data_IF_837128842819
#
_entry.id   IF_837128842819
#
_cell.length_a   1.000
_cell.length_b   1.000
_cell.length_c   1.000
_cell.angle_alpha   90.00
_cell.angle_beta   90.00
_cell.angle_gamma   90.00
#
_symmetry.space_group_name_H-M   'P 1'
#
loop_
_entity.id
_entity.type
_entity.pdbx_description
1 polymer ?
#
# COMPACT_ATOMS: atom_id res chain seq x y z
N UNK A 1 20.27 -56.55 21.79
CA UNK A 1 19.40 -55.26 21.28
C UNK A 1 18.80 -54.49 22.05
N UNK A 2 18.19 -54.68 23.58
CA UNK A 2 17.58 -53.51 24.17
C UNK A 2 18.44 -52.74 25.16
N UNK A 3 19.72 -52.61 24.81
CA UNK A 3 20.73 -51.62 25.60
C UNK A 3 20.90 -50.66 24.13
N UNK A 4 20.99 -51.01 23.14
CA UNK A 4 21.19 -50.20 22.18
C UNK A 4 19.52 -49.32 22.08
N UNK A 5 18.35 -50.09 21.65
CA UNK A 5 17.51 -49.37 21.64
C UNK A 5 16.98 -48.24 22.42
N UNK A 6 17.45 -48.04 24.12
CA UNK A 6 17.46 -47.67 25.13
C UNK A 6 18.16 -46.24 24.98
N UNK A 7 19.39 -46.41 24.46
CA UNK A 7 20.51 -45.96 24.24
C UNK A 7 19.68 -44.58 22.91
N UNK A 8 19.08 -45.48 21.96
CA UNK A 8 18.75 -44.35 20.91
C UNK A 8 17.70 -43.83 21.27
N UNK A 9 16.41 -44.55 22.01
CA UNK A 9 15.25 -43.49 22.95
C UNK A 9 15.69 -42.45 23.37
N UNK A 10 16.98 -42.75 24.46
CA UNK A 10 17.41 -41.51 25.24
C UNK A 10 17.65 -40.19 24.35
N UNK A 11 19.06 -40.33 23.43
CA UNK A 11 19.07 -39.96 22.33
C UNK A 11 18.22 -38.90 21.80
N UNK A 12 17.47 -39.29 21.53
CA UNK A 12 15.80 -38.96 20.58
C UNK A 12 15.54 -37.71 21.64
N UNK A 13 15.46 -38.00 22.89
CA UNK A 13 14.73 -37.61 23.73
C UNK A 13 15.22 -36.03 24.70
N UNK A 14 16.63 -36.61 24.24
CA UNK A 14 17.70 -35.33 24.79
C UNK A 14 17.45 -34.19 23.54
N UNK A 15 18.14 -34.79 22.35
CA UNK A 15 17.83 -34.48 20.94
C UNK A 15 16.66 -33.06 20.58
N UNK A 16 15.77 -33.62 20.84
CA UNK A 16 14.20 -33.09 21.00
C UNK A 16 14.36 -31.84 22.06
N UNK A 17 14.42 -31.58 23.31
CA UNK A 17 14.31 -31.33 24.16
C UNK A 17 15.41 -30.15 23.90
N UNK A 18 16.63 -30.12 23.33
CA UNK A 18 17.31 -29.10 23.24
C UNK A 18 16.77 -28.29 21.96
N UNK A 19 16.27 -29.43 20.93
CA UNK A 19 15.70 -28.58 19.72
C UNK A 19 14.42 -27.41 20.12
N UNK A 20 14.00 -28.04 21.10
CA UNK A 20 13.11 -27.18 21.77
C UNK A 20 13.32 -25.94 22.15
N UNK A 21 14.10 -25.93 23.03
CA UNK A 21 14.99 -24.95 23.88
C UNK A 21 15.98 -23.93 23.08
N UNK A 22 16.24 -24.71 21.90
CA UNK A 22 16.91 -23.14 20.73
C UNK A 22 15.61 -22.94 20.28
N UNK A 23 14.36 -23.48 19.39
CA UNK A 23 13.51 -22.66 18.76
C UNK A 23 13.26 -21.48 19.93
N UNK A 24 12.98 -22.16 21.41
CA UNK A 24 11.93 -21.00 22.02
C UNK A 24 13.44 -19.79 22.45
N UNK A 25 14.41 -20.03 22.18
CA UNK A 25 16.12 -18.85 22.26
C UNK A 25 15.77 -18.57 20.76
N UNK A 26 15.79 -18.85 19.66
CA UNK A 26 15.77 -18.43 18.86
C UNK A 26 14.41 -17.27 18.46
N UNK A 27 13.19 -17.71 18.79
CA UNK A 27 12.14 -16.92 19.03
C UNK A 27 12.21 -15.56 19.93
N UNK A 28 12.97 -15.64 21.12
CA UNK A 28 13.08 -14.65 21.90
C UNK A 28 14.26 -13.57 21.69
N UNK A 29 15.35 -14.07 21.22
CA UNK A 29 16.31 -13.25 20.27
C UNK A 29 16.02 -12.26 18.86
N UNK A 30 14.67 -12.23 18.60
CA UNK A 30 14.26 -11.78 17.10
C UNK A 30 14.48 -12.82 16.11
N UNK A 31 14.83 -14.13 16.16
CA UNK A 31 14.79 -14.84 15.37
C UNK A 31 13.68 -14.92 14.12
N UNK A 32 12.49 -15.28 14.62
CA UNK A 32 11.57 -15.32 13.71
C UNK A 32 11.02 -14.03 13.00
N UNK A 33 11.83 -12.65 13.50
CA UNK A 33 11.44 -11.56 13.26
C UNK A 33 12.92 -11.73 12.02
N UNK A 34 13.67 -11.73 11.70
CA UNK A 34 14.96 -12.09 11.09
C UNK A 34 14.52 -12.84 10.31
N UNK A 35 14.24 -13.96 9.54
CA UNK A 35 13.65 -14.92 9.20
C UNK A 35 12.43 -14.06 8.21
N UNK A 36 11.42 -13.49 8.77
CA UNK A 36 10.43 -13.01 8.14
C UNK A 36 11.14 -11.86 7.24
N UNK A 37 12.53 -11.24 7.59
CA UNK A 37 12.91 -10.40 6.89
C UNK A 37 13.16 -10.93 5.50
N UNK A 38 13.61 -12.17 5.83
CA UNK A 38 13.84 -13.40 4.42
C UNK A 38 12.90 -13.51 3.42
N UNK A 39 11.49 -12.84 3.71
CA UNK A 39 11.02 -13.70 3.03
C UNK A 39 10.66 -12.90 1.87
N UNK A 40 10.00 -13.51 0.67
CA UNK A 40 10.21 -13.18 -0.69
C UNK A 40 9.29 -11.96 -0.73
N UNK A 41 7.92 -11.63 0.05
CA UNK A 41 7.03 -10.97 0.09
C UNK A 41 7.25 -10.34 1.09
N UNK A 42 7.16 -8.70 1.12
CA UNK A 42 7.16 -7.85 2.40
C UNK A 42 6.00 -8.34 3.15
N UNK A 43 6.79 -8.53 4.82
CA UNK A 43 5.76 -8.51 6.00
C UNK A 43 5.90 -7.49 6.67
N UNK A 44 4.69 -6.56 7.09
CA UNK A 44 4.21 -5.02 8.15
C UNK A 44 4.17 -5.96 9.38
N UNK A 45 4.53 -4.59 9.93
CA UNK A 45 4.48 -4.85 11.58
C UNK A 45 3.06 -4.24 11.59
N UNK A 46 2.59 -4.43 12.91
CA UNK A 46 1.37 -3.80 13.38
C UNK A 46 1.44 -2.22 13.87
N UNK A 47 2.27 -2.10 14.14
CA UNK A 47 2.67 -0.47 14.53
C UNK A 47 2.01 0.46 13.25
N UNK A 48 1.93 1.86 13.72
CA UNK A 48 1.49 2.42 12.64
C UNK A 48 2.71 3.48 13.01
N UNK A 49 2.90 3.96 11.56
CA UNK A 49 3.87 5.34 11.91
C UNK A 49 2.95 6.25 10.87
N UNK A 50 3.27 7.45 11.27
CA UNK A 50 3.10 8.76 10.67
C UNK A 50 3.71 9.97 10.29
N UNK A 51 3.54 10.53 9.21
CA UNK A 51 4.93 11.44 9.15
C UNK A 51 3.76 12.33 8.45
N UNK A 52 4.29 13.95 9.32
CA UNK A 52 3.38 15.06 8.75
C UNK A 52 4.16 16.24 8.58
N UNK A 53 3.61 17.08 6.76
CA UNK A 53 3.88 17.77 6.39
C UNK A 53 3.30 19.20 6.57
N UNK A 54 3.86 20.75 6.80
CA UNK A 54 2.83 21.45 6.68
C UNK A 54 2.55 22.29 5.32
N UNK A 55 2.74 23.05 5.25
CA UNK A 55 2.23 24.38 4.52
C UNK A 55 3.25 24.82 3.23
N UNK A 56 4.58 24.21 4.53
CA UNK A 56 6.06 24.40 2.95
C UNK A 56 5.28 23.35 1.57
N UNK A 57 4.97 22.41 1.74
CA UNK A 57 4.76 21.81 0.58
C UNK A 57 3.44 22.18 -0.36
N UNK A 58 4.00 22.73 -1.79
CA UNK A 58 3.43 23.17 -2.51
C UNK A 58 3.23 21.88 -3.88
N UNK A 59 3.92 21.13 -3.72
CA UNK A 59 3.80 20.08 -4.73
C UNK A 59 3.83 18.41 -4.16
N UNK A 60 3.35 17.47 -4.99
CA UNK A 60 3.07 16.30 -4.50
C UNK A 60 4.32 15.25 -5.67
N UNK A 61 4.53 14.09 -5.00
CA UNK A 61 5.30 13.56 -6.26
C UNK A 61 5.31 12.03 -4.98
N UNK A 62 4.36 10.81 -5.57
CA UNK A 62 4.00 9.81 -4.91
C UNK A 62 4.84 8.84 -6.11
N UNK A 63 5.33 7.72 -5.15
CA UNK A 63 5.86 6.76 -6.28
C UNK A 63 6.05 4.88 -5.48
N UNK A 64 4.52 4.55 -5.62
CA UNK A 64 4.42 3.19 -4.67
C UNK A 64 4.67 2.05 -5.75
N UNK A 65 5.39 1.06 -5.06
CA UNK A 65 6.03 -0.19 -5.88
C UNK A 65 5.26 -1.16 -5.29
N UNK A 66 5.38 -1.18 -4.03
CA UNK A 66 4.84 -2.39 -3.29
C UNK A 66 3.60 -1.82 -2.46
N UNK A 67 3.25 -0.52 -1.67
CA UNK A 67 1.67 -0.72 -1.29
C UNK A 67 0.16 -0.48 -2.07
N UNK A 68 -0.25 -0.95 -1.28
CA UNK A 68 -1.67 -0.06 -1.81
C UNK A 68 -1.61 1.28 -1.40
N UNK A 69 -2.77 2.38 -1.96
CA UNK A 69 -3.06 3.27 -1.75
C UNK A 69 -4.28 3.85 -1.04
N UNK A 70 -4.38 4.36 -0.50
CA UNK A 70 -5.50 5.29 -0.04
C UNK A 70 -5.19 7.03 0.04
N UNK A 71 -6.07 7.76 -0.85
CA UNK A 71 -6.14 9.47 -0.68
C UNK A 71 -7.56 9.76 0.47
N UNK A 72 -7.45 10.71 0.96
CA UNK A 72 -8.54 11.14 1.83
C UNK A 72 -7.97 12.84 2.17
N UNK A 73 -9.06 13.43 2.65
CA UNK A 73 -8.88 14.78 2.75
C UNK A 73 -8.18 14.43 4.36
N UNK A 74 -7.41 15.34 4.78
CA UNK A 74 -7.12 15.68 6.40
C UNK A 74 -7.77 16.00 6.78
N UNK A 75 -7.83 16.04 8.34
CA UNK A 75 -8.72 16.63 9.59
C UNK A 75 -8.58 18.20 9.30
N UNK A 76 -7.03 18.55 9.33
CA UNK A 76 -6.38 19.84 9.17
C UNK A 76 -5.81 20.30 7.93
N UNK A 77 -4.98 21.27 7.89
CA UNK A 77 -4.38 21.58 6.75
C UNK A 77 -3.16 20.74 6.66
N UNK A 78 -2.77 19.74 7.04
CA UNK A 78 -1.05 19.46 6.87
C UNK A 78 -1.53 17.96 6.25
N UNK A 79 -0.81 17.53 5.67
CA UNK A 79 -0.18 16.32 4.87
C UNK A 79 0.04 15.35 5.82
N UNK A 80 -0.75 14.74 5.67
CA UNK A 80 -0.51 13.61 6.46
C UNK A 80 -0.29 11.66 5.78
N UNK A 81 1.04 11.20 5.92
CA UNK A 81 1.19 9.99 5.32
C UNK A 81 1.61 9.12 6.37
N UNK A 82 0.29 8.21 6.60
CA UNK A 82 0.54 7.11 7.77
C UNK A 82 0.13 5.47 7.12
N UNK A 83 1.39 4.62 7.23
CA UNK A 83 1.56 3.29 7.03
C UNK A 83 2.22 2.19 8.12
N UNK A 84 2.23 1.26 7.60
CA UNK A 84 2.96 0.23 8.44
C UNK A 84 3.89 -0.26 7.98
N UNK A 85 4.96 0.15 8.95
CA UNK A 85 6.31 -0.47 9.00
C UNK A 85 6.78 -1.60 8.44
N UNK A 86 7.48 -1.94 7.35
CA UNK A 86 8.04 -3.47 7.42
C UNK A 86 8.83 -4.01 8.28
N UNK A 87 9.06 -5.41 8.48
CA UNK A 87 10.11 -5.82 9.45
C UNK A 87 11.49 -5.75 9.52
N UNK A 88 11.47 -5.94 8.21
CA UNK A 88 12.84 -5.90 7.08
C UNK A 88 13.26 -3.89 7.15
N UNK A 89 12.41 -3.34 7.45
CA UNK A 89 12.99 -2.08 6.91
C UNK A 89 12.78 -1.68 5.55
N UNK A 90 13.16 -2.37 4.85
CA UNK A 90 13.90 -2.32 3.19
C UNK A 90 12.24 -1.72 2.39
N UNK A 91 11.02 -1.83 2.88
CA UNK A 91 10.05 -1.69 2.08
C UNK A 91 9.26 -0.59 2.90
N UNK A 92 10.07 0.06 3.60
CA UNK A 92 9.38 1.49 4.50
C UNK A 92 9.23 2.51 3.23
N UNK A 93 8.73 3.64 3.39
CA UNK A 93 8.69 4.57 2.71
C UNK A 93 10.06 5.63 3.30
N UNK A 94 10.12 6.28 1.95
CA UNK A 94 11.21 7.42 2.27
C UNK A 94 10.67 8.36 1.55
N UNK A 95 11.06 9.39 2.23
CA UNK A 95 10.82 10.88 2.04
C UNK A 95 11.70 12.08 1.91
N UNK A 96 11.36 12.69 0.85
CA UNK A 96 12.55 13.70 1.24
C UNK A 96 11.81 14.93 0.19
N UNK A 97 12.11 16.38 0.29
CA UNK A 97 11.87 17.64 0.20
C UNK A 97 12.91 18.41 -0.75
N UNK A 98 12.24 18.61 -1.55
CA UNK A 98 12.85 19.55 -2.56
C UNK A 98 12.55 20.70 -3.74
N UNK A 99 12.36 21.73 -3.67
CA UNK A 99 11.71 23.04 -4.23
C UNK A 99 10.07 23.05 -3.66
N UNK A 100 10.22 22.86 -2.65
CA UNK A 100 8.18 22.74 -2.66
C UNK A 100 7.90 21.56 -2.58
N UNK A 101 8.44 20.81 -3.19
CA UNK A 101 8.00 19.10 -3.64
C UNK A 101 8.37 18.22 -2.79
N UNK A 102 7.55 17.62 -2.07
CA UNK A 102 7.42 16.35 -1.04
C UNK A 102 7.49 15.14 -2.25
N UNK A 103 8.22 14.32 -2.07
CA UNK A 103 8.72 13.24 -2.73
C UNK A 103 8.79 11.94 -1.77
N UNK A 104 7.67 11.38 -2.00
CA UNK A 104 7.33 9.77 -1.43
C UNK A 104 7.42 8.73 -2.03
N UNK A 105 8.70 7.73 -1.79
CA UNK A 105 8.88 6.59 -2.55
C UNK A 105 8.62 5.39 -1.55
N UNK A 106 8.50 4.35 -1.54
CA UNK A 106 8.84 3.20 -1.24
C UNK A 106 10.09 2.15 -2.00
N UNK A 107 10.85 1.59 -0.68
CA UNK A 107 11.81 1.20 -1.12
C UNK A 107 11.82 -0.18 -1.56
N UNK A 108 12.11 -0.74 -3.19
CA UNK A 108 12.02 -1.66 -3.44
C UNK A 108 13.19 -2.31 -2.76
N UNK A 109 12.98 -3.60 -2.27
CA UNK A 109 13.87 -4.91 -2.18
C UNK A 109 14.81 -5.14 -3.28
N UNK A 110 16.20 -4.86 -3.79
CA UNK A 110 16.33 -5.54 -4.82
C UNK A 110 16.69 -7.19 -4.84
N UNK A 111 17.00 -7.40 -3.74
CA UNK A 111 17.24 -8.79 -3.18
C UNK A 111 16.28 -9.79 -2.56
N UNK A 112 15.48 -10.89 -2.93
CA UNK A 112 14.35 -11.67 -2.48
C UNK A 112 15.45 -12.10 -1.80
N UNK A 113 15.92 -12.92 -0.33
CA UNK A 113 16.06 -14.11 -0.39
C UNK A 113 14.54 -15.11 -0.13
N UNK A 114 15.02 -16.56 -0.85
CA UNK A 114 13.91 -17.30 -0.62
C UNK A 114 13.81 -18.59 0.31
N UNK A 115 12.75 -18.12 1.53
CA UNK A 115 12.23 -18.77 2.11
C UNK A 115 11.42 -19.89 1.81
N UNK A 116 11.36 -21.14 2.16
CA UNK A 116 10.38 -22.21 1.55
C UNK A 116 9.23 -21.96 1.91
N UNK A 117 8.34 -21.50 0.88
CA UNK A 117 6.79 -21.40 1.12
C UNK A 117 6.21 -21.74 2.28
N UNK A 118 6.12 -23.33 2.55
CA UNK A 118 5.48 -23.69 4.32
C UNK A 118 6.20 -23.47 5.18
N UNK A 119 7.63 -23.59 5.26
CA UNK A 119 7.91 -22.56 6.38
C UNK A 119 7.65 -21.11 6.67
N UNK A 120 7.77 -20.44 5.93
CA UNK A 120 7.27 -18.73 5.89
C UNK A 120 5.36 -18.46 6.03
N UNK A 121 4.59 -19.35 5.62
CA UNK A 121 3.46 -19.41 6.40
C UNK A 121 2.82 -20.04 7.32
N UNK A 122 4.13 -20.94 7.85
CA UNK A 122 4.66 -21.06 9.70
C UNK A 122 4.86 -19.68 10.54
N UNK A 123 5.93 -19.08 9.94
CA UNK A 123 6.65 -18.33 10.72
C UNK A 123 5.50 -17.10 10.92
N UNK A 124 4.65 -16.70 9.89
CA UNK A 124 4.07 -15.68 9.51
C UNK A 124 2.41 -16.03 10.84
N UNK A 125 1.96 -17.20 11.09
CA UNK A 125 1.12 -17.39 11.55
C UNK A 125 1.44 -17.35 13.36
N UNK A 126 2.80 -17.73 13.15
CA UNK A 126 3.46 -17.64 14.88
C UNK A 126 3.72 -16.30 15.22
N UNK A 127 3.92 -15.39 14.52
CA UNK A 127 4.47 -14.02 14.85
C UNK A 127 3.39 -13.05 14.82
N UNK A 128 2.57 -13.56 14.39
CA UNK A 128 1.02 -12.69 14.10
C UNK A 128 1.11 -12.00 13.05
N UNK A 129 2.20 -11.56 12.13
CA UNK A 129 2.54 -10.67 10.77
C UNK A 129 1.44 -11.14 9.67
N UNK A 130 0.97 -9.82 9.46
CA UNK A 130 -0.11 -9.58 8.00
C UNK A 130 0.46 -8.81 6.93
N UNK A 131 -0.02 -9.70 5.63
CA UNK A 131 0.41 -8.80 4.58
C UNK A 131 -1.15 -7.91 4.59
N UNK A 132 -1.61 -7.98 5.48
CA UNK A 132 -3.04 -6.96 5.39
C UNK A 132 -2.62 -5.26 5.71
N UNK A 133 -1.19 -4.93 5.93
CA UNK A 133 -0.54 -3.88 6.57
C UNK A 133 -0.10 -3.19 5.13
N UNK A 134 -0.43 -3.85 3.84
CA UNK A 134 0.55 -3.33 3.07
C UNK A 134 -0.08 -1.97 2.63
N UNK A 135 -0.96 -1.26 3.02
CA UNK A 135 -1.80 0.20 2.95
C UNK A 135 -0.58 1.28 3.10
N UNK A 136 -0.72 2.23 2.38
CA UNK A 136 -0.25 4.14 2.57
C UNK A 136 -1.05 4.74 2.56
N UNK A 137 -2.03 5.33 3.43
CA UNK A 137 -2.46 6.64 3.95
C UNK A 137 -2.04 7.65 3.45
N UNK A 138 -2.76 8.51 2.31
CA UNK A 138 -2.26 10.05 1.79
C UNK A 138 -3.59 11.13 2.46
N UNK A 139 -3.49 11.50 3.37
CA UNK A 139 -4.76 12.42 4.08
C UNK A 139 -4.25 14.16 3.35
N UNK A 140 -4.79 14.45 2.47
CA UNK A 140 -5.13 15.68 1.65
C UNK A 140 -5.00 17.21 2.59
N UNK A 141 -4.21 18.20 2.46
CA UNK A 141 -4.86 19.38 3.21
C UNK A 141 -6.01 19.40 3.36
N UNK A 142 -6.61 19.80 4.53
CA UNK A 142 -8.58 20.49 3.85
C UNK A 142 -7.99 21.76 3.34
N UNK A 143 -8.77 22.18 2.51
CA UNK A 143 -8.75 23.81 2.54
C UNK A 143 -7.69 24.51 1.72
N UNK A 144 -6.86 23.41 1.69
CA UNK A 144 -5.75 24.20 1.30
C UNK A 144 -5.29 23.18 -0.50
N UNK A 145 -5.03 23.86 -1.33
CA UNK A 145 -4.44 23.24 -2.39
C UNK A 145 -3.08 23.10 -2.76
N UNK A 146 -2.91 22.02 -3.47
CA UNK A 146 -1.59 21.64 -3.92
C UNK A 146 -1.42 22.32 -5.68
N UNK A 147 -0.19 22.65 -5.59
CA UNK A 147 -0.07 23.42 -7.41
C UNK A 147 -0.14 22.28 -8.07
N UNK A 148 0.26 20.89 -7.82
CA UNK A 148 0.76 19.71 -8.55
C UNK A 148 0.56 18.41 -7.42
N UNK A 149 -0.39 17.52 -7.95
CA UNK A 149 0.13 16.27 -7.57
C UNK A 149 0.43 14.97 -8.20
N UNK A 150 1.44 13.92 -8.54
CA UNK A 150 1.69 13.49 -9.14
C UNK A 150 1.57 12.08 -8.46
N UNK A 151 0.71 11.10 -9.10
CA UNK A 151 1.14 9.64 -8.24
C UNK A 151 1.00 8.37 -9.44
N UNK A 152 2.20 7.60 -9.15
CA UNK A 152 2.59 6.25 -9.61
C UNK A 152 2.43 5.03 -8.63
N UNK A 153 0.64 4.43 -8.67
CA UNK A 153 0.62 3.13 -7.58
C UNK A 153 1.08 1.99 -8.89
N UNK A 154 1.61 0.95 -8.27
CA UNK A 154 1.90 -0.36 -9.11
C UNK A 154 1.06 -1.77 -8.52
N UNK A 155 0.74 -1.36 -7.44
CA UNK A 155 0.07 -2.43 -6.17
C UNK A 155 -1.44 -2.99 -6.70
N UNK A 156 -2.06 -3.48 -5.97
CA UNK A 156 -2.82 -4.12 -5.76
C UNK A 156 -4.14 -3.09 -5.65
N UNK A 157 -4.46 -1.97 -5.56
CA UNK A 157 -5.73 -1.05 -5.07
C UNK A 157 -5.45 0.49 -5.20
N UNK A 158 -5.79 1.57 -5.56
CA UNK A 158 -5.93 2.84 -5.52
C UNK A 158 -7.03 3.02 -4.88
N UNK A 159 -7.33 3.81 -3.50
CA UNK A 159 -8.61 4.53 -3.62
C UNK A 159 -8.43 5.91 -2.95
N UNK A 160 -9.28 6.70 -4.02
CA UNK A 160 -9.40 8.17 -3.11
C UNK A 160 -11.37 8.13 -2.49
N UNK A 161 -11.24 8.63 -1.50
CA UNK A 161 -12.47 8.70 -0.60
C UNK A 161 -12.35 10.00 0.22
N UNK A 162 -13.62 10.66 -0.14
CA UNK A 162 -14.20 11.74 0.41
C UNK A 162 -12.76 12.72 0.21
N UNK A 163 -12.14 12.92 -1.03
CA UNK A 163 -10.94 14.12 -1.22
C UNK A 163 -11.29 14.86 -2.44
N UNK A 164 -10.58 16.15 -2.37
CA UNK A 164 -10.47 16.80 -3.05
C UNK A 164 -9.08 17.03 -3.78
N UNK A 165 -9.35 16.66 -4.85
CA UNK A 165 -7.46 16.79 -5.98
C UNK A 165 -8.04 17.64 -7.08
N UNK A 166 -6.92 18.65 -6.95
CA UNK A 166 -6.95 19.24 -8.20
C UNK A 166 -5.74 19.40 -8.79
N UNK A 167 -5.86 19.35 -10.36
CA UNK A 167 -4.52 19.38 -10.76
C UNK A 167 -3.57 17.85 -10.26
N UNK A 168 -3.92 16.75 -10.45
CA UNK A 168 -3.75 16.06 -10.05
C UNK A 168 -3.32 14.76 -11.15
N UNK A 169 -2.68 13.81 -11.64
CA UNK A 169 -2.10 12.99 -12.63
C UNK A 169 -1.93 11.93 -11.82
N UNK A 170 -2.60 10.90 -11.64
CA UNK A 170 -2.45 9.90 -11.31
C UNK A 170 -2.56 8.46 -12.64
N UNK A 171 -1.28 7.32 -12.14
CA UNK A 171 -0.66 6.59 -13.14
C UNK A 171 -1.06 5.25 -12.06
N UNK A 172 -2.01 4.44 -12.28
CA UNK A 172 -1.88 3.52 -11.99
C UNK A 172 -1.89 1.68 -12.31
N UNK A 173 -1.18 0.81 -12.09
CA UNK A 173 -0.88 0.06 -12.47
C UNK A 173 -1.88 -1.38 -11.85
N UNK A 174 -1.93 -1.37 -10.47
CA UNK A 174 -2.73 -2.00 -9.40
C UNK A 174 -4.40 -2.07 -10.25
N UNK A 175 -5.09 -3.13 -9.98
CA UNK A 175 -5.83 -4.45 -10.10
C UNK A 175 -7.47 -3.05 -10.52
N UNK A 176 -7.28 -1.78 -9.57
CA UNK A 176 -8.34 -1.54 -9.55
C UNK A 176 -7.87 -0.10 -9.01
N UNK A 177 -8.60 0.98 -9.24
CA UNK A 177 -8.78 2.19 -9.06
C UNK A 177 -9.72 2.66 -8.82
N UNK A 178 -10.70 3.14 -7.13
CA UNK A 178 -11.66 3.29 -6.51
C UNK A 178 -11.64 4.73 -6.26
N UNK A 179 -13.02 5.59 -6.46
CA UNK A 179 -12.94 7.29 -6.20
C UNK A 179 -14.50 7.20 -6.17
N UNK A 180 -14.54 7.48 -4.83
CA UNK A 180 -16.03 7.74 -4.12
C UNK A 180 -15.99 8.97 -3.28
N UNK A 181 -17.01 9.36 -3.66
CA UNK A 181 -16.98 10.62 -2.18
C UNK A 181 -16.71 11.91 -2.51
N UNK A 182 -16.13 12.08 -3.66
CA UNK A 182 -15.07 12.93 -3.92
C UNK A 182 -15.28 13.78 -5.01
N UNK A 183 -14.17 15.27 -4.97
CA UNK A 183 -14.36 16.03 -6.05
C UNK A 183 -12.68 15.94 -7.14
N UNK A 184 -12.92 16.12 -7.97
CA UNK A 184 -11.67 15.54 -9.08
C UNK A 184 -11.27 16.93 -9.92
N UNK A 185 -10.82 17.93 -9.97
CA UNK A 185 -10.68 18.71 -10.85
C UNK A 185 -9.56 18.98 -11.52
N UNK A 186 -9.39 19.72 -13.08
CA UNK A 186 -7.83 19.44 -13.65
C UNK A 186 -7.35 18.51 -13.49
N UNK A 187 -8.08 16.78 -13.52
CA UNK A 187 -6.99 16.51 -13.31
C UNK A 187 -6.75 14.65 -14.29
N UNK A 188 -6.00 14.37 -14.52
CA UNK A 188 -5.80 12.59 -15.15
C UNK A 188 -5.51 11.69 -14.36
N UNK A 189 -6.26 10.86 -14.92
CA UNK A 189 -6.05 9.31 -14.35
C UNK A 189 -6.15 8.09 -14.96
N UNK A 190 -5.25 7.71 -15.05
CA UNK A 190 -4.92 6.54 -16.26
C UNK A 190 -4.64 5.00 -15.22
N UNK A 191 -5.07 3.65 -15.83
CA UNK A 191 -4.88 2.56 -15.18
C UNK A 191 -4.94 1.93 -16.35
N UNK A 192 -4.34 0.77 -16.74
CA UNK A 192 -4.70 -0.57 -17.52
C UNK A 192 -5.33 -1.59 -17.04
N UNK A 193 -6.42 -1.17 -15.46
CA UNK A 193 -6.84 -2.21 -15.15
C UNK A 193 -8.54 -1.59 -14.78
N UNK A 194 -9.39 -1.95 -14.10
CA UNK A 194 -10.88 -1.44 -13.18
C UNK A 194 -10.57 -0.23 -12.50
N UNK A 195 -11.50 0.59 -13.74
CA UNK A 195 -11.78 1.69 -12.69
C UNK A 195 -13.66 2.03 -12.10
N UNK A 196 -13.44 2.18 -11.13
CA UNK A 196 -14.77 2.47 -10.26
C UNK A 196 -15.06 3.97 -9.52
N UNK A 197 -16.04 4.72 -10.49
CA UNK A 197 -16.56 6.11 -9.72
C UNK A 197 -17.71 5.99 -9.29
N UNK A 198 -17.78 6.62 -7.89
CA UNK A 198 -19.12 6.50 -7.41
C UNK A 198 -19.26 8.30 -6.23
N UNK A 199 -20.38 8.83 -6.42
CA UNK A 199 -20.92 9.86 -5.72
C UNK A 199 -19.82 11.03 -6.18
N UNK A 200 -19.00 11.63 -7.24
CA UNK A 200 -18.11 11.54 -7.32
C UNK A 200 -18.44 12.87 -8.33
N UNK A 201 -17.87 14.28 -8.13
CA UNK A 201 -18.06 15.77 -8.78
C UNK A 201 -16.46 15.42 -9.94
N UNK A 202 -17.00 15.48 -11.40
CA UNK A 202 -15.11 15.95 -12.45
C UNK A 202 -15.84 16.84 -12.77
N UNK A 203 -14.68 17.57 -12.82
CA UNK A 203 -14.96 18.74 -13.71
C UNK A 203 -13.17 19.25 -14.68
N UNK A 204 -13.55 19.56 -15.56
CA UNK A 204 -12.84 19.37 -16.51
C UNK A 204 -11.19 18.19 -16.19
N UNK A 205 -11.93 17.29 -16.54
CA UNK A 205 -10.58 16.16 -16.18
C UNK A 205 -11.26 15.21 -17.36
N UNK A 206 -9.68 14.24 -17.27
CA UNK A 206 -9.69 12.54 -18.14
C UNK A 206 -9.73 12.05 -17.10
N UNK A 207 -10.56 10.65 -17.10
CA UNK A 207 -10.66 9.14 -16.63
C UNK A 207 -9.88 8.30 -17.29
N UNK A 208 -9.18 7.78 -18.07
CA UNK A 208 -9.00 6.75 -18.84
C UNK A 208 -8.33 4.99 -18.15
N UNK A 209 -8.97 4.16 -19.05
CA UNK A 209 -8.38 3.07 -18.38
C UNK A 209 -8.16 1.93 -19.86
N UNK A 210 -7.02 1.40 -20.04
CA UNK A 210 -7.33 0.40 -21.10
C UNK A 210 -7.86 -0.87 -20.38
N UNK A 211 -8.34 -1.22 -19.37
CA UNK A 211 -8.90 -2.25 -19.50
C UNK A 211 -10.24 -2.41 -19.84
N UNK A 212 -10.84 -3.38 -19.23
CA UNK A 212 -12.62 -3.72 -19.52
C UNK A 212 -13.56 -2.68 -19.16
N UNK A 213 -13.43 -2.46 -17.61
CA UNK A 213 -14.40 -1.87 -17.18
C UNK A 213 -14.03 -0.43 -16.82
N UNK A 214 -15.04 0.33 -17.06
CA UNK A 214 -14.98 1.37 -16.16
C UNK A 214 -16.71 1.47 -15.44
N UNK A 215 -17.03 2.05 -14.38
CA UNK A 215 -17.95 2.04 -13.94
C UNK A 215 -18.19 2.91 -13.11
N UNK A 216 -19.26 4.03 -13.33
CA UNK A 216 -19.71 4.86 -13.09
C UNK A 216 -21.31 5.06 -12.27
N UNK A 217 -21.35 5.46 -11.26
CA UNK A 217 -22.45 5.39 -10.74
C UNK A 217 -22.65 7.34 -9.61
N UNK A 218 -24.01 7.56 -10.25
CA UNK A 218 -24.28 9.13 -9.07
C UNK A 218 -22.67 9.86 -9.44
N UNK A 219 -22.22 10.41 -10.37
CA UNK A 219 -21.55 11.23 -10.61
C UNK A 219 -22.31 13.03 -10.97
N UNK A 220 -21.95 13.86 -10.97
CA UNK A 220 -21.48 14.94 -11.02
C UNK A 220 -20.46 15.29 -12.52
N UNK A 221 -21.18 15.85 -13.43
CA UNK A 221 -19.68 16.52 -14.75
C UNK A 221 -19.86 17.80 -15.06
N UNK A 222 -19.02 18.88 -14.84
CA UNK A 222 -18.75 19.90 -15.08
C UNK A 222 -17.99 19.88 -16.12
N UNK A 223 -18.32 21.14 -17.19
CA UNK A 223 -16.84 20.94 -18.30
C UNK A 223 -16.64 20.01 -19.30
N UNK A 224 -15.15 19.99 -19.47
CA UNK A 224 -14.80 19.16 -20.21
C UNK A 224 -14.44 17.61 -19.11
N UNK A 225 -15.13 16.75 -19.63
CA UNK A 225 -14.67 15.38 -19.01
C UNK A 225 -14.74 14.19 -19.83
N UNK A 226 -13.42 13.44 -19.71
CA UNK A 226 -13.58 12.86 -20.80
C UNK A 226 -13.10 11.17 -20.23
N UNK A 227 -13.94 10.25 -20.35
CA UNK A 227 -14.18 8.84 -19.51
C UNK A 227 -13.75 7.97 -20.83
N UNK A 228 -12.74 7.36 -20.71
CA UNK A 228 -12.30 6.56 -22.05
C UNK A 228 -12.46 5.28 -20.89
N UNK A 229 -12.69 4.19 -22.13
CA UNK A 229 -13.23 2.58 -21.36
C UNK A 229 -13.05 2.10 -22.56
N UNK A 230 -12.75 0.87 -22.88
CA UNK A 230 -13.12 -0.68 -23.62
C UNK A 230 -14.82 -0.99 -23.62
N UNK A 231 -14.94 -0.93 -22.52
CA UNK A 231 -16.50 -1.16 -22.06
C UNK A 231 -16.73 -0.12 -20.43
N UNK A 232 -17.79 0.53 -20.96
CA UNK A 232 -18.21 1.44 -20.64
C UNK A 232 -19.99 1.35 -19.21
N UNK A 233 -20.29 0.74 -18.26
CA UNK A 233 -21.07 0.72 -17.52
C UNK A 233 -21.65 1.92 -16.54
N UNK A 234 -22.76 2.68 -17.22
CA UNK A 234 -22.82 4.10 -16.48
C UNK A 234 -24.40 4.27 -16.23
N UNK A 235 -24.78 4.64 -14.80
CA UNK A 235 -25.52 5.00 -13.87
C UNK A 235 -25.80 6.29 -14.05
N UNK A 236 -25.76 7.59 -13.99
CA UNK A 236 -25.88 8.73 -14.30
C UNK A 236 -27.37 9.02 -13.47
N UNK A 237 -27.70 9.75 -12.32
CA UNK A 237 -28.53 10.69 -12.12
C UNK A 237 -28.37 12.02 -12.80
N UNK A 238 -29.83 11.83 -13.48
CA UNK A 238 -29.97 13.41 -13.54
C UNK A 238 -30.28 14.16 -12.73
#
# INVERSE_FOLDING_TARGET
>A
MRKLTKGFLIFGVVSTILGFIMIIVGAQSNGIQSLLAMSKDPVYDNRTEEVTFGSEVEKLDLTLEEHSLTITESVDDKIHITYHPSVSGRHDLTTGMSDKTLSVTDKQASQHRFLGSGIESLLRIASNYSNRFDEVVLSLPKGRKLQAITVSANRRQTTIINATLENATLNTNGYLLRIEGSRIKNSKFTTPNIINIFKTELTDSQVKTEGRHLHVEDIQIHGKVELVACSLSRKIRS
#
